data_IF_597684673006
#
_entry.id   IF_597684673006
#
_cell.length_a   1.000
_cell.length_b   1.000
_cell.length_c   1.000
_cell.angle_alpha   90.00
_cell.angle_beta   90.00
_cell.angle_gamma   90.00
#
_symmetry.space_group_name_H-M   'P 1'
#
loop_
_entity.id
_entity.type
_entity.pdbx_description
1 polymer ?
#
# COMPACT_ATOMS: atom_id res chain seq x y z
N UNK A 1 -1.30 -4.14 -9.66
CA UNK A 1 -1.72 -4.90 -8.33
C UNK A 1 -1.26 -4.86 -7.34
N UNK A 2 -1.98 -3.83 -5.98
CA UNK A 2 -1.88 -3.88 -4.95
C UNK A 2 -1.74 -5.19 -4.02
N UNK A 3 -0.35 -4.87 -3.49
CA UNK A 3 -0.06 -5.91 -2.28
C UNK A 3 0.43 -5.19 -0.94
N UNK A 4 0.19 -5.96 0.12
CA UNK A 4 0.62 -5.66 1.63
C UNK A 4 1.87 -6.52 2.21
N UNK A 5 3.05 -5.87 2.36
CA UNK A 5 4.35 -6.28 2.79
C UNK A 5 3.79 -6.14 4.76
N UNK A 6 4.39 -7.09 5.17
CA UNK A 6 5.07 -6.88 6.85
C UNK A 6 6.28 -6.81 7.02
N UNK A 7 6.77 -5.55 8.16
CA UNK A 7 8.07 -5.85 8.04
C UNK A 7 8.33 -5.92 9.73
N UNK A 8 9.37 -7.00 10.02
CA UNK A 8 9.48 -7.71 11.04
C UNK A 8 9.84 -6.98 12.52
N UNK A 9 10.42 -5.55 12.28
CA UNK A 9 10.33 -4.49 12.92
C UNK A 9 9.26 -3.62 13.26
N UNK A 10 8.01 -3.66 12.55
CA UNK A 10 6.58 -2.45 12.29
C UNK A 10 6.04 -3.48 12.97
N UNK A 11 5.01 -2.81 13.78
CA UNK A 11 3.41 -3.30 13.96
C UNK A 11 2.51 -2.72 12.41
N UNK A 12 2.88 -2.23 11.79
CA UNK A 12 2.55 -1.81 10.95
C UNK A 12 2.54 -2.54 9.23
N UNK A 13 1.49 -2.76 8.52
CA UNK A 13 1.22 -2.84 7.21
C UNK A 13 1.91 -1.59 6.53
N UNK A 14 2.35 -2.60 4.92
CA UNK A 14 3.77 -1.56 4.19
C UNK A 14 2.25 -2.27 2.69
N UNK A 15 1.98 -1.26 1.96
CA UNK A 15 1.35 -1.23 0.91
C UNK A 15 2.44 -1.07 -0.56
N UNK A 16 2.23 -1.99 -1.42
CA UNK A 16 2.85 -2.19 -2.41
C UNK A 16 2.07 -2.23 -3.45
N UNK A 17 1.95 -0.83 -4.13
CA UNK A 17 0.84 -0.80 -4.99
C UNK A 17 1.91 0.20 -6.59
N UNK A 18 1.39 0.40 -7.57
CA UNK A 18 1.72 1.09 -9.07
C UNK A 18 1.38 2.35 -8.76
N UNK A 19 2.42 3.39 -8.76
CA UNK A 19 2.30 4.77 -8.98
C UNK A 19 1.90 5.04 -10.36
N UNK A 20 1.77 6.52 -10.48
CA UNK A 20 1.52 7.04 -11.84
C UNK A 20 2.28 7.36 -12.86
N UNK A 21 3.71 7.03 -12.29
CA UNK A 21 4.78 6.93 -13.15
C UNK A 21 4.71 5.34 -13.72
N UNK A 22 3.84 4.59 -13.10
CA UNK A 22 4.48 3.63 -13.85
C UNK A 22 5.32 2.40 -12.50
N UNK A 23 6.12 3.19 -11.53
CA UNK A 23 6.78 3.06 -10.67
C UNK A 23 6.17 2.08 -9.49
N UNK A 24 6.77 1.39 -8.92
CA UNK A 24 6.46 0.13 -7.98
C UNK A 24 6.32 1.51 -6.47
N UNK A 25 5.35 2.01 -5.96
CA UNK A 25 6.21 2.39 -4.38
C UNK A 25 5.91 1.26 -3.19
N UNK A 26 6.39 2.01 -2.43
CA UNK A 26 6.07 0.66 -1.24
C UNK A 26 5.89 2.32 -0.08
N UNK A 27 4.91 2.49 0.82
CA UNK A 27 4.56 2.97 1.83
C UNK A 27 3.74 2.42 2.89
N UNK A 28 3.58 2.62 4.01
CA UNK A 28 3.54 2.55 5.34
C UNK A 28 2.25 2.97 4.94
N UNK A 29 0.73 1.75 5.55
CA UNK A 29 0.51 2.32 5.81
C UNK A 29 -0.97 2.67 7.12
N UNK A 30 0.45 2.66 7.90
CA UNK A 30 0.42 3.29 9.57
C UNK A 30 -0.76 2.83 10.30
N UNK A 31 -0.72 1.37 9.97
CA UNK A 31 -2.23 0.62 10.47
C UNK A 31 -1.32 -1.07 10.71
N UNK A 32 -1.95 -1.45 11.88
CA UNK A 32 -1.75 -3.51 12.10
C UNK A 32 -3.11 -3.53 11.47
N UNK A 33 -3.89 -3.43 11.17
CA UNK A 33 -4.99 -3.92 10.79
C UNK A 33 -4.82 -4.25 9.46
N UNK A 34 -5.08 -5.89 8.84
CA UNK A 34 -5.00 -6.00 7.31
C UNK A 34 -5.30 -5.72 6.59
N UNK A 35 -6.95 -5.85 6.89
CA UNK A 35 -8.21 -5.79 6.16
C UNK A 35 -8.50 -3.86 5.45
N UNK A 36 -8.05 -3.19 6.75
CA UNK A 36 -7.70 -1.50 6.50
C UNK A 36 -6.04 -1.20 5.72
N UNK A 37 -5.49 -1.98 6.39
CA UNK A 37 -4.26 -1.85 5.27
C UNK A 37 -4.46 -2.03 3.61
N UNK A 38 -5.16 -3.36 3.24
CA UNK A 38 -5.32 -3.57 1.89
C UNK A 38 -6.44 -2.51 0.76
N UNK A 39 -7.46 -1.75 2.06
CA UNK A 39 -7.97 -1.00 1.67
C UNK A 39 -7.27 0.70 0.91
N UNK A 40 -6.53 0.80 1.68
CA UNK A 40 -5.53 2.06 2.45
C UNK A 40 -4.63 1.55 0.43
N UNK A 41 -4.37 0.42 0.64
CA UNK A 41 -3.30 -0.17 -0.69
C UNK A 41 -4.19 0.02 -1.93
N UNK A 42 -4.89 -0.21 -2.50
CA UNK A 42 -6.09 -0.41 -3.02
C UNK A 42 -6.52 1.25 -3.44
N UNK A 43 -7.04 2.21 -2.85
CA UNK A 43 -7.37 3.25 -2.66
C UNK A 43 -6.11 3.96 -3.19
N UNK A 44 -4.69 3.94 -2.72
CA UNK A 44 -3.46 4.73 -3.55
C UNK A 44 -3.30 3.77 -4.92
N UNK A 45 -3.39 2.68 -4.87
CA UNK A 45 -3.31 2.11 -6.78
C UNK A 45 -4.15 3.11 -7.50
N UNK A 46 -5.71 3.19 -7.50
CA UNK A 46 -6.69 3.77 -7.62
C UNK A 46 -6.33 5.39 -8.10
N UNK A 47 -6.21 6.25 -6.94
CA UNK A 47 -5.45 7.05 -7.06
C UNK A 47 -3.99 7.57 -7.92
N UNK A 48 -3.30 6.82 -7.96
CA UNK A 48 -2.49 6.54 -8.68
C UNK A 48 -2.72 6.18 -10.13
N UNK A 49 -3.45 5.34 -10.29
CA UNK A 49 -4.00 4.98 -12.09
C UNK A 49 -4.81 6.11 -12.71
N UNK A 50 -5.42 6.85 -11.97
CA UNK A 50 -6.47 7.86 -12.07
C UNK A 50 -5.81 9.43 -12.43
N UNK A 51 -4.48 9.35 -12.33
CA UNK A 51 -3.53 10.36 -12.56
C UNK A 51 -2.35 10.50 -14.02
#
# INVERSE_FOLDING_TARGET
>A
MASLHRQLRSPYWYAAFAGPDGRRQFKSTKTADKKRAMKIAVEWEGLATAG
#
